data_IF_856664258695
#
_entry.id   IF_856664258695
#
_cell.length_a   1.000
_cell.length_b   1.000
_cell.length_c   1.000
_cell.angle_alpha   90.00
_cell.angle_beta   90.00
_cell.angle_gamma   90.00
#
_symmetry.space_group_name_H-M   'P 1'
#
loop_
_entity.id
_entity.type
_entity.pdbx_description
1 polymer ?
#
# COMPACT_ATOMS: atom_id res chain seq x y z
N UNK A 1 24.73 18.45 -4.52
CA UNK A 1 24.57 17.22 -4.34
C UNK A 1 23.13 16.89 -4.85
N UNK A 2 23.22 15.74 -6.08
CA UNK A 2 22.19 15.31 -6.37
C UNK A 2 21.22 14.53 -5.64
N UNK A 3 20.16 14.58 -5.66
CA UNK A 3 18.81 14.09 -4.88
C UNK A 3 19.44 12.88 -5.71
N UNK A 4 18.94 11.71 -4.65
CA UNK A 4 18.69 10.03 -5.49
C UNK A 4 17.28 9.89 -6.14
N UNK A 5 16.83 9.61 -7.83
CA UNK A 5 16.20 9.31 -8.38
C UNK A 5 15.41 8.10 -7.20
N UNK A 6 14.07 8.02 -7.38
CA UNK A 6 12.69 7.61 -6.65
C UNK A 6 12.95 6.36 -7.24
N UNK A 7 13.92 5.66 -7.13
CA UNK A 7 13.67 3.85 -7.78
C UNK A 7 13.35 3.48 -6.39
N UNK A 8 12.45 2.97 -5.56
CA UNK A 8 11.47 1.62 -5.15
C UNK A 8 12.36 0.45 -6.08
N UNK A 9 12.97 -0.31 -5.08
CA UNK A 9 13.93 -1.74 -5.45
C UNK A 9 13.33 -1.94 -7.12
N UNK A 10 13.87 -1.56 -8.05
CA UNK A 10 12.81 -1.40 -9.35
C UNK A 10 13.41 -3.10 -10.13
N UNK A 11 13.50 -4.12 -9.60
CA UNK A 11 13.79 -5.09 -10.45
C UNK A 11 13.03 -6.16 -10.05
N UNK A 12 12.93 -6.49 -8.81
CA UNK A 12 12.22 -8.02 -8.82
C UNK A 12 10.60 -7.99 -8.83
N UNK A 13 9.97 -6.47 -8.69
CA UNK A 13 8.76 -6.53 -8.58
C UNK A 13 8.01 -6.34 -10.09
N UNK A 14 8.96 -5.39 -11.12
CA UNK A 14 8.43 -5.68 -12.38
C UNK A 14 8.82 -6.77 -13.27
N UNK A 15 9.71 -7.47 -13.03
CA UNK A 15 9.94 -8.85 -13.75
C UNK A 15 8.58 -9.89 -13.97
N UNK A 16 7.37 -9.39 -13.19
CA UNK A 16 6.14 -10.26 -13.07
C UNK A 16 4.85 -9.83 -13.91
N UNK A 17 5.39 -8.37 -14.12
CA UNK A 17 4.39 -7.44 -15.10
C UNK A 17 3.97 -8.12 -16.34
N UNK A 18 3.45 -7.96 -17.08
CA UNK A 18 3.34 -8.22 -18.64
C UNK A 18 4.36 -7.12 -19.55
N UNK A 19 4.65 -8.03 -20.16
CA UNK A 19 6.02 -6.78 -21.00
C UNK A 19 5.24 -5.39 -21.46
N UNK A 20 4.18 -5.85 -22.03
CA UNK A 20 3.52 -3.92 -22.37
C UNK A 20 3.13 -3.01 -21.60
N UNK A 21 2.48 -4.00 -20.40
CA UNK A 21 2.81 -3.04 -18.83
C UNK A 21 3.84 -2.66 -17.87
N UNK A 22 4.69 -3.17 -18.47
CA UNK A 22 5.46 -2.65 -17.71
C UNK A 22 6.39 -1.05 -18.49
N UNK A 23 6.47 -1.21 -19.72
CA UNK A 23 6.69 0.11 -20.46
C UNK A 23 5.47 1.08 -20.06
N UNK A 24 4.50 1.06 -20.31
CA UNK A 24 3.37 2.02 -19.90
C UNK A 24 3.77 2.42 -18.75
N UNK A 25 3.94 1.19 -17.53
CA UNK A 25 4.12 2.16 -16.04
C UNK A 25 5.46 2.68 -15.58
N UNK A 26 6.67 2.67 -16.65
CA UNK A 26 7.90 3.36 -16.58
C UNK A 26 7.42 4.78 -17.20
N UNK A 27 6.78 4.56 -18.45
CA UNK A 27 6.58 5.97 -19.02
C UNK A 27 6.46 6.71 -17.80
N UNK A 28 4.96 6.73 -17.54
CA UNK A 28 4.10 7.06 -16.70
C UNK A 28 4.63 7.95 -15.18
N UNK A 29 5.30 6.74 -15.01
CA UNK A 29 6.32 7.11 -13.93
C UNK A 29 7.71 8.31 -14.11
N UNK A 30 8.15 8.54 -15.33
CA UNK A 30 9.08 9.36 -15.62
C UNK A 30 8.48 10.66 -16.26
N UNK A 31 7.12 10.80 -16.20
CA UNK A 31 6.82 12.18 -16.05
C UNK A 31 7.23 12.76 -14.40
N UNK A 32 7.43 12.32 -13.36
CA UNK A 32 7.21 13.00 -12.41
C UNK A 32 9.05 13.16 -12.12
N UNK A 33 9.35 14.02 -11.41
CA UNK A 33 10.88 14.45 -11.11
C UNK A 33 10.94 14.66 -9.77
N UNK A 34 9.89 14.34 -8.56
CA UNK A 34 10.06 14.02 -7.42
C UNK A 34 8.92 13.39 -6.42
N UNK A 35 9.05 13.11 -5.55
CA UNK A 35 8.19 11.96 -4.91
C UNK A 35 6.80 13.08 -4.53
N UNK A 36 7.20 14.30 -4.12
CA UNK A 36 5.93 15.76 -3.80
C UNK A 36 5.21 15.72 -5.28
N UNK A 37 6.18 15.84 -6.24
CA UNK A 37 5.09 15.80 -7.22
C UNK A 37 4.42 14.81 -7.58
N UNK A 38 4.55 13.78 -7.37
CA UNK A 38 4.07 12.85 -8.01
C UNK A 38 3.04 12.73 -7.01
N UNK A 39 2.94 12.68 -5.50
CA UNK A 39 1.88 12.74 -4.58
C UNK A 39 1.02 13.95 -4.50
N UNK A 40 1.30 14.45 -5.35
CA UNK A 40 0.35 15.91 -5.94
C UNK A 40 -0.22 15.99 -7.01
N UNK A 41 0.32 15.39 -7.62
CA UNK A 41 -0.19 15.39 -9.29
C UNK A 41 -0.58 13.99 -9.91
N UNK A 42 -0.17 12.77 -9.75
CA UNK A 42 -1.12 11.52 -9.81
C UNK A 42 -2.42 11.33 -9.96
N UNK A 43 -2.89 11.70 -8.65
CA UNK A 43 -4.13 11.66 -8.49
C UNK A 43 -5.17 12.20 -9.83
N UNK A 44 -4.39 13.00 -10.63
CA UNK A 44 -5.10 13.72 -11.90
C UNK A 44 -4.76 13.37 -12.94
N UNK A 45 -3.83 12.70 -12.84
CA UNK A 45 -3.22 11.51 -14.36
C UNK A 45 -3.80 10.13 -14.23
N UNK A 46 -3.02 9.39 -13.48
CA UNK A 46 -3.30 7.91 -13.11
C UNK A 46 -3.04 7.66 -11.41
N UNK A 47 -4.21 6.57 -10.74
CA UNK A 47 -4.41 6.13 -9.82
C UNK A 47 -3.06 5.16 -9.78
N UNK A 48 -1.96 5.59 -8.87
CA UNK A 48 -1.43 4.88 -8.39
C UNK A 48 -1.07 4.25 -6.79
N UNK A 49 -1.16 3.13 -6.31
CA UNK A 49 -1.22 2.63 -4.94
C UNK A 49 0.01 2.33 -4.72
N UNK A 50 0.81 2.79 -3.13
CA UNK A 50 1.68 2.25 -2.39
C UNK A 50 1.32 0.31 -2.25
N UNK A 51 2.19 -0.20 -2.29
CA UNK A 51 2.15 -1.73 -1.51
C UNK A 51 3.10 -2.09 -0.75
N UNK A 52 3.50 -2.30 0.16
CA UNK A 52 4.40 -3.32 0.91
C UNK A 52 4.89 -4.27 0.26
N UNK A 53 6.13 -4.79 0.49
CA UNK A 53 6.77 -6.03 -0.45
C UNK A 53 6.58 -7.13 0.82
N UNK A 54 6.43 -8.53 0.45
CA UNK A 54 6.42 -9.34 1.10
C UNK A 54 7.25 -9.37 2.15
N UNK A 55 8.59 -9.04 1.56
CA UNK A 55 9.75 -8.92 2.73
C UNK A 55 9.88 -8.17 3.86
N UNK A 56 9.31 -6.84 3.63
CA UNK A 56 9.22 -5.59 4.35
C UNK A 56 7.98 -5.94 5.31
N UNK A 57 6.83 -6.46 4.73
CA UNK A 57 5.58 -6.81 5.88
C UNK A 57 6.05 -8.26 6.92
N UNK A 58 6.54 -8.94 6.14
CA UNK A 58 6.60 -10.08 7.41
C UNK A 58 8.05 -10.31 8.09
N UNK A 59 8.61 -9.35 7.70
CA UNK A 59 10.38 -9.20 8.96
C UNK A 59 9.74 -8.01 9.46
N UNK A 60 8.82 -6.90 9.59
CA UNK A 60 8.14 -6.56 10.53
C UNK A 60 7.61 -6.65 12.36
N UNK A 61 7.75 -6.14 12.91
CA UNK A 61 7.76 -6.88 14.32
C UNK A 61 6.43 -5.97 14.83
N UNK A 62 5.63 -4.81 14.31
CA UNK A 62 4.80 -4.13 14.45
C UNK A 62 4.18 -2.97 13.15
N UNK A 63 2.89 -2.92 12.84
CA UNK A 63 2.60 -2.08 11.50
C UNK A 63 3.22 -0.81 11.59
N UNK A 64 4.16 -0.31 10.21
CA UNK A 64 4.74 0.50 10.17
C UNK A 64 3.83 1.86 9.75
N UNK A 65 3.93 2.79 10.30
CA UNK A 65 3.05 3.97 9.61
C UNK A 65 4.11 4.61 8.46
N UNK A 66 3.00 4.61 7.58
CA UNK A 66 4.01 4.88 6.44
C UNK A 66 4.77 5.64 6.47
N UNK A 67 5.78 6.06 5.35
CA UNK A 67 7.08 6.95 5.39
C UNK A 67 7.93 7.38 4.27
N UNK A 68 7.53 8.59 4.21
CA UNK A 68 8.98 8.61 2.48
C UNK A 68 10.05 8.57 2.94
N UNK A 69 10.54 8.31 3.96
CA UNK A 69 11.73 7.89 4.35
C UNK A 69 12.49 6.41 4.10
N UNK A 70 11.27 5.29 3.96
CA UNK A 70 11.34 3.79 3.57
C UNK A 70 10.79 3.42 2.67
N UNK A 71 11.24 4.52 1.57
CA UNK A 71 10.18 4.07 0.40
C UNK A 71 11.04 2.36 -0.55
N UNK A 72 11.82 1.65 -0.32
CA UNK A 72 12.70 0.45 -0.58
C UNK A 72 11.50 -0.82 -0.17
N UNK A 73 10.71 -0.28 0.57
CA UNK A 73 9.68 -1.02 1.46
C UNK A 73 8.89 -1.29 0.60
N UNK A 74 8.30 -0.53 -0.47
CA UNK A 74 7.42 -0.35 -1.24
C UNK A 74 7.52 -0.67 -2.29
N UNK A 75 6.56 -0.86 -3.16
CA UNK A 75 5.82 -0.84 -4.99
C UNK A 75 4.78 0.06 -5.24
N UNK A 76 4.89 0.77 -6.21
CA UNK A 76 3.85 1.68 -6.58
C UNK A 76 3.34 0.78 -7.76
N UNK A 77 2.24 0.24 -7.78
CA UNK A 77 1.34 -0.45 -8.54
C UNK A 77 0.18 0.98 -9.40
N UNK A 78 -0.29 0.88 -10.42
CA UNK A 78 -0.87 1.25 -11.33
C UNK A 78 -2.63 0.45 -10.86
N UNK A 79 -3.48 1.38 -10.75
CA UNK A 79 -4.84 0.92 -10.19
C UNK A 79 -5.71 0.69 -11.29
N UNK A 80 -4.93 -0.08 -12.17
CA UNK A 80 -5.88 -1.02 -13.28
C UNK A 80 -5.99 -2.68 -12.91
N UNK A 81 -6.72 -3.39 -14.09
CA UNK A 81 -6.40 -4.30 -13.86
C UNK A 81 -4.96 -4.98 -14.77
N UNK A 82 -4.90 -6.29 -14.10
CA UNK A 82 -3.64 -6.99 -14.72
C UNK A 82 -1.84 -6.24 -13.80
N UNK A 83 -1.99 -5.07 -13.32
CA UNK A 83 -1.47 -4.70 -12.34
C UNK A 83 -1.55 -5.16 -11.05
N UNK A 84 -2.73 -4.95 -10.91
CA UNK A 84 -3.25 -5.38 -9.20
C UNK A 84 -4.19 -6.91 -9.38
N UNK A 85 -3.32 -8.14 -9.08
CA UNK A 85 -4.42 -9.34 -9.33
C UNK A 85 -4.66 -10.01 -7.81
N UNK A 86 -5.25 -10.18 -7.59
CA UNK A 86 -5.67 -11.09 -6.10
C UNK A 86 -4.81 -12.39 -5.58
N UNK A 87 -4.40 -12.52 -6.89
CA UNK A 87 -3.55 -13.99 -6.41
C UNK A 87 -2.14 -13.33 -5.89
N UNK A 88 -1.62 -11.90 -6.07
CA UNK A 88 -0.17 -11.44 -5.90
C UNK A 88 -0.09 -10.64 -4.60
N UNK A 89 -1.41 -9.90 -4.99
CA UNK A 89 -2.13 -8.67 -4.07
C UNK A 89 -2.73 -8.89 -2.65
N UNK A 90 -3.06 -8.67 -1.80
CA UNK A 90 -3.34 -8.76 -0.43
C UNK A 90 -4.08 -7.40 0.13
N UNK A 91 -4.94 -7.38 0.11
CA UNK A 91 -5.63 -5.56 1.46
C UNK A 91 -5.74 -6.69 2.66
N UNK A 92 -5.57 -6.17 3.66
CA UNK A 92 -5.68 -6.16 4.90
C UNK A 92 -6.14 -5.09 5.91
N UNK A 93 -7.48 -5.61 6.13
CA UNK A 93 -8.04 -5.25 6.93
C UNK A 93 -7.91 -5.29 8.76
N UNK A 94 -7.29 -4.39 9.41
CA UNK A 94 -6.91 -4.61 10.84
C UNK A 94 -7.61 -3.55 11.37
N UNK A 95 -7.34 -4.24 13.25
CA UNK A 95 -7.91 -2.92 13.81
C UNK A 95 -7.04 -2.02 14.47
N UNK A 96 -7.59 -0.73 14.64
CA UNK A 96 -7.24 0.26 15.32
C UNK A 96 -7.22 -0.33 17.34
N UNK A 97 -6.29 -0.08 18.02
CA UNK A 97 -6.07 -0.40 19.66
C UNK A 97 -6.18 1.04 19.69
N UNK A 98 -5.13 1.59 19.65
CA UNK A 98 -4.79 3.19 19.44
C UNK A 98 -5.32 4.54 18.82
N UNK A 99 -5.18 5.54 19.22
CA UNK A 99 -5.71 6.57 18.47
C UNK A 99 -4.55 6.82 17.38
N UNK A 100 -3.67 6.90 17.71
CA UNK A 100 -1.91 7.47 17.39
C UNK A 100 -1.45 6.20 16.76
N UNK A 101 -2.04 4.97 17.13
CA UNK A 101 -1.11 3.84 16.28
C UNK A 101 -1.87 2.55 16.61
N UNK A 102 -1.98 1.92 15.60
CA UNK A 102 -3.56 1.07 15.73
C UNK A 102 -3.13 -0.28 15.88
N UNK A 103 -2.23 -0.81 15.71
CA UNK A 103 -1.38 -2.18 16.59
C UNK A 103 0.03 -1.64 17.22
N UNK A 104 0.07 -0.72 18.82
CA UNK A 104 1.43 -0.51 19.51
C UNK A 104 2.13 -2.15 19.59
N UNK A 105 1.50 -2.81 20.06
CA UNK A 105 2.18 -4.58 20.03
C UNK A 105 2.83 -5.26 18.97
N UNK A 106 2.08 -5.02 17.87
CA UNK A 106 2.64 -5.94 16.57
C UNK A 106 1.72 -7.25 16.68
N UNK A 107 0.41 -7.45 18.11
CA UNK A 107 -0.59 -8.09 17.79
C UNK A 107 -1.13 -8.74 17.02
N UNK A 108 -2.20 -7.65 16.48
CA UNK A 108 -2.70 -8.07 14.90
C UNK A 108 -1.75 -8.22 14.09
N UNK A 109 -0.98 -7.58 13.73
CA UNK A 109 0.30 -7.79 12.33
C UNK A 109 0.88 -9.39 12.66
N UNK A 110 0.67 -9.52 14.01
CA UNK A 110 1.42 -11.36 14.06
C UNK A 110 -0.02 -12.37 13.62
N UNK A 111 -1.10 -12.08 13.58
CA UNK A 111 -1.76 -12.64 13.37
C UNK A 111 -2.34 -12.79 11.64
N UNK A 112 -2.05 -11.52 11.32
CA UNK A 112 -2.38 -11.43 9.99
C UNK A 112 -1.15 -12.18 9.38
N UNK A 113 0.55 -11.96 10.01
CA UNK A 113 1.50 -12.85 9.19
C UNK A 113 1.21 -13.97 9.78
N UNK A 114 0.84 -14.69 10.45
CA UNK A 114 0.53 -16.63 10.95
C UNK A 114 -0.60 -16.86 9.82
N UNK A 115 -1.65 -15.90 9.60
CA UNK A 115 -2.46 -16.23 8.34
C UNK A 115 -2.39 -16.19 6.65
N UNK A 116 -1.60 -15.42 6.74
CA UNK A 116 -0.81 -15.31 5.02
C UNK A 116 0.02 -15.73 4.39
N UNK A 117 1.31 -15.75 5.73
CA UNK A 117 2.68 -16.08 5.68
C UNK A 117 3.29 -17.38 4.76
N UNK A 118 2.05 -18.64 5.05
CA UNK A 118 2.09 -19.52 4.37
C UNK A 118 1.47 -19.66 2.84
N UNK A 119 0.75 -18.34 2.08
CA UNK A 119 0.53 -18.56 1.28
C UNK A 119 1.42 -18.07 0.49
N UNK A 120 1.11 -17.85 -1.04
CA UNK A 120 1.89 -17.15 -2.02
C UNK A 120 1.06 -15.99 -2.50
N UNK A 121 1.97 -15.18 -2.14
CA UNK A 121 1.51 -13.55 -2.47
C UNK A 121 2.73 -13.14 -2.65
N UNK A 122 2.63 -11.41 -3.29
CA UNK A 122 3.86 -10.50 -3.55
C UNK A 122 3.70 -9.33 -2.93
N UNK A 123 2.49 -8.87 -2.71
CA UNK A 123 2.28 -7.17 -2.26
C UNK A 123 1.29 -7.38 -0.78
N UNK A 124 1.03 -6.30 -0.51
CA UNK A 124 0.31 -6.10 0.71
C UNK A 124 -0.03 -4.56 1.06
N UNK A 125 -1.75 -4.40 0.57
CA UNK A 125 -2.04 -3.30 1.19
C UNK A 125 -2.88 -3.27 2.53
N UNK A 126 -2.12 -1.89 3.25
CA UNK A 126 -2.79 -1.64 4.43
C UNK A 126 -2.78 -0.48 4.76
N UNK A 127 -3.78 0.25 4.88
CA UNK A 127 -4.41 1.64 4.62
C UNK A 127 -3.37 2.91 5.42
N UNK A 128 -2.97 2.30 6.99
CA UNK A 128 -2.15 3.31 7.88
C UNK A 128 -0.67 2.93 7.05
N UNK A 129 -0.27 1.56 6.28
CA UNK A 129 1.29 1.64 6.00
C UNK A 129 1.56 2.00 4.66
N UNK A 130 0.32 2.29 3.77
CA UNK A 130 0.39 2.13 2.37
C UNK A 130 -0.17 3.13 2.26
N UNK A 131 -0.82 4.40 3.00
CA UNK A 131 -1.22 5.54 3.03
C UNK A 131 -0.26 6.71 3.77
N UNK A 132 -0.07 7.41 3.34
CA UNK A 132 0.30 9.13 4.32
C UNK A 132 -0.35 9.26 5.70
N UNK A 133 -0.14 9.64 6.83
CA UNK A 133 -0.34 9.16 7.69
C UNK A 133 -0.60 10.62 8.76
N UNK A 134 -1.23 11.32 9.62
CA UNK A 134 -1.12 12.49 10.11
C UNK A 134 0.29 12.42 10.91
N UNK A 135 1.05 13.54 11.18
CA UNK A 135 1.03 14.75 10.42
C UNK A 135 1.44 14.59 8.72
N UNK A 136 0.67 15.28 7.69
CA UNK A 136 0.74 15.09 6.09
C UNK A 136 1.25 16.82 5.96
N UNK A 137 2.23 16.61 5.01
CA UNK A 137 2.15 17.54 4.23
C UNK A 137 1.24 18.25 3.14
N UNK A 138 1.11 19.20 2.16
CA UNK A 138 -0.13 19.25 1.40
C UNK A 138 0.17 18.47 0.41
N UNK A 139 1.09 18.07 -0.52
CA UNK A 139 1.16 16.60 -1.20
C UNK A 139 0.60 15.35 -0.71
N UNK A 140 1.07 15.27 0.22
CA UNK A 140 0.50 14.18 1.07
C UNK A 140 -0.95 13.37 1.61
N UNK A 141 -1.48 14.78 1.65
CA UNK A 141 -2.54 14.97 2.01
C UNK A 141 -3.55 14.75 1.00
N UNK A 142 -3.44 15.62 -0.51
CA UNK A 142 -3.91 15.27 -1.78
C UNK A 142 -3.42 13.47 -1.87
N UNK A 143 -2.40 12.80 -2.41
CA UNK A 143 -2.31 11.26 -2.49
C UNK A 143 -3.94 10.54 -1.36
N UNK A 144 -2.94 11.11 -0.08
CA UNK A 144 -3.87 10.40 1.48
C UNK A 144 -5.85 10.15 1.03
N UNK A 145 -6.15 11.39 0.43
CA UNK A 145 -7.36 11.64 -0.08
C UNK A 145 -7.92 10.83 -1.29
N UNK A 146 -7.01 11.27 -2.33
CA UNK A 146 -7.44 10.53 -3.53
C UNK A 146 -7.32 8.77 -3.47
N UNK A 147 -6.53 8.37 -2.15
CA UNK A 147 -6.34 6.82 -1.74
C UNK A 147 -7.56 6.52 -1.09
N UNK A 148 -8.07 7.18 0.10
CA UNK A 148 -9.15 6.69 0.14
C UNK A 148 -10.48 6.53 -0.40
N UNK A 149 -10.60 7.53 -1.85
CA UNK A 149 -11.64 7.33 -2.57
C UNK A 149 -11.67 6.26 -3.49
N UNK A 150 -10.68 5.86 -3.59
CA UNK A 150 -10.12 4.81 -4.55
C UNK A 150 -9.74 3.80 -3.72
N UNK A 151 -10.56 3.31 -2.44
CA UNK A 151 -9.92 2.05 -2.02
C UNK A 151 -10.95 1.32 -1.80
N UNK A 152 -12.04 1.14 -2.71
CA UNK A 152 -13.09 0.24 -3.21
C UNK A 152 -12.11 -0.83 -4.33
N UNK A 153 -11.49 0.45 -5.21
CA UNK A 153 -10.72 -0.17 -6.03
C UNK A 153 -9.45 -1.45 -5.82
N UNK A 154 -9.05 -0.82 -4.12
CA UNK A 154 -7.83 -1.37 -4.04
C UNK A 154 -8.78 -2.82 -3.33
N UNK A 155 -9.71 -2.89 -2.53
CA UNK A 155 -10.24 -3.71 -2.28
C UNK A 155 -10.88 -4.91 -2.73
N UNK A 156 -11.29 -4.41 -3.79
CA UNK A 156 -12.20 -5.28 -5.19
C UNK A 156 -10.91 -5.79 -6.23
N UNK A 157 -9.79 -5.26 -6.01
CA UNK A 157 -8.82 -5.78 -7.36
C UNK A 157 -7.61 -7.00 -6.41
N UNK A 158 -7.86 -6.78 -5.03
CA UNK A 158 -6.41 -7.72 -4.48
C UNK A 158 -7.48 -8.90 -2.98
N UNK A 159 -6.84 -10.07 -3.06
CA UNK A 159 -7.26 -10.69 -1.72
C UNK A 159 -7.08 -9.92 -0.97
N UNK A 160 -8.29 -10.69 0.21
CA UNK A 160 -8.45 -9.67 1.44
C UNK A 160 -8.60 -10.53 2.50
N UNK A 161 -7.98 -10.39 3.62
CA UNK A 161 -7.72 -11.22 4.66
C UNK A 161 -8.14 -9.64 5.99
N UNK A 162 -8.99 -10.37 7.16
CA UNK A 162 -8.94 -9.54 8.08
C UNK A 162 -9.04 -10.32 9.68
N UNK A 163 -8.47 -9.81 10.52
CA UNK A 163 -8.83 -10.72 11.97
C UNK A 163 -9.26 -9.73 12.70
N UNK A 164 -9.98 -10.33 13.33
CA UNK A 164 -11.26 -9.73 14.20
C UNK A 164 -11.55 -10.78 15.34
N UNK A 165 -10.54 -10.56 16.57
CA UNK A 165 -11.32 -11.32 17.88
C UNK A 165 -11.82 -10.87 18.24
N UNK A 166 -12.04 -9.90 18.65
CA UNK A 166 -13.33 -9.37 19.50
C UNK A 166 -14.25 -7.80 18.72
N UNK A 167 -14.69 -8.22 17.40
CA UNK A 167 -15.09 -7.17 16.47
C UNK A 167 -15.97 -6.29 17.27
N UNK A 168 -14.98 -5.26 17.60
CA UNK A 168 -15.77 -3.70 17.47
C UNK A 168 -16.13 -3.38 16.52
N UNK A 169 -17.62 -3.04 16.11
CA UNK A 169 -17.91 -2.34 15.00
C UNK A 169 -17.26 -0.75 15.17
N UNK A 170 -16.83 -1.12 14.08
CA UNK A 170 -16.10 0.81 13.30
C UNK A 170 -16.68 0.49 12.21
N UNK A 171 -17.39 1.96 11.80
CA UNK A 171 -17.64 2.23 10.19
C UNK A 171 -16.76 1.99 9.42
N UNK A 172 -15.66 2.32 9.34
CA UNK A 172 -14.45 1.92 8.59
C UNK A 172 -14.48 0.63 8.20
N UNK A 173 -14.70 -0.49 9.07
CA UNK A 173 -14.35 -2.09 8.95
C UNK A 173 -16.11 -2.24 8.34
N UNK A 174 -16.97 -1.84 8.66
CA UNK A 174 -18.16 -2.29 8.07
C UNK A 174 -17.86 -1.69 6.34
N UNK A 175 -17.32 -0.66 6.08
CA UNK A 175 -17.22 -0.07 4.71
C UNK A 175 -16.44 -1.21 4.48
N UNK A 176 -15.49 -1.61 4.73
CA UNK A 176 -14.42 -2.29 4.05
C UNK A 176 -15.39 -3.97 3.50
N UNK A 177 -15.79 -4.31 4.59
CA UNK A 177 -16.72 -5.90 4.24
C UNK A 177 -18.10 -6.05 4.18
N UNK A 178 -19.06 -5.08 3.52
CA UNK A 178 -20.28 -5.08 3.03
C UNK A 178 -20.17 -4.73 1.78
#
# INVERSE_FOLDING_TARGET
MALSRVTPTQDSAWSSLLPFSKYLHEDLLSEYHSLDEFLAESPHSATFWFFQSRDAFISQNRFRKWSREVLDDYVLLLAMSGYVQRKDCFFISHFWRERQNPDPDGQTLRLHQAQIGPQEWLYIWVDWTCLPQHPRSGPEETYFSHGLRTMTGVIRNTGFSYFYPSFKPRLWILYEIA
#
